data_IF_953775326100
#
_entry.id   IF_953775326100
#
_cell.length_a   1.000
_cell.length_b   1.000
_cell.length_c   1.000
_cell.angle_alpha   90.00
_cell.angle_beta   90.00
_cell.angle_gamma   90.00
#
_symmetry.space_group_name_H-M   'P 1'
#
loop_
_entity.id
_entity.type
_entity.pdbx_description
1 polymer ?
#
# COMPACT_ATOMS: atom_id res chain seq x y z
N UNK A 1 0.04 5.60 -11.63
CA UNK A 1 -1.04 4.68 -10.85
C UNK A 1 -2.11 5.31 -9.94
N UNK A 2 -3.03 5.17 -9.60
CA UNK A 2 -4.10 6.02 -9.09
C UNK A 2 -4.48 4.76 -8.05
N UNK A 3 -4.38 5.73 -6.77
CA UNK A 3 -4.52 5.16 -5.70
C UNK A 3 -6.06 4.08 -5.67
N UNK A 4 -5.99 2.67 -5.25
CA UNK A 4 -7.32 1.88 -4.71
C UNK A 4 -6.91 1.33 -3.57
N UNK A 5 -7.35 1.62 -2.43
CA UNK A 5 -7.68 1.19 -1.41
C UNK A 5 -7.76 -0.12 -1.08
N UNK A 6 -8.66 -1.08 -2.05
CA UNK A 6 -9.14 -2.77 -1.83
C UNK A 6 -7.58 -3.25 -2.42
N UNK A 7 -6.78 -2.61 -3.27
CA UNK A 7 -5.73 -3.05 -3.90
C UNK A 7 -4.44 -2.63 -2.51
N UNK A 8 -4.64 -1.75 -2.15
CA UNK A 8 -3.51 -1.57 -1.42
C UNK A 8 -3.46 -2.26 0.06
N UNK A 9 -4.72 -2.56 0.66
CA UNK A 9 -5.07 -3.10 1.37
C UNK A 9 -4.21 -4.66 1.19
N UNK A 10 -4.92 -5.41 0.03
CA UNK A 10 -4.53 -6.80 -0.33
C UNK A 10 -3.03 -6.64 -0.71
N UNK A 11 -3.11 -5.77 -0.84
CA UNK A 11 -0.80 -5.90 -0.97
C UNK A 11 0.01 -6.22 -0.01
N UNK A 12 -0.58 -5.02 1.26
CA UNK A 12 -0.30 -5.46 3.16
C UNK A 12 -0.54 -6.72 3.29
N UNK A 13 -1.38 -7.15 2.72
CA UNK A 13 -2.03 -8.48 3.35
C UNK A 13 -1.14 -9.71 2.64
N UNK A 14 -0.83 -9.64 1.51
CA UNK A 14 -0.10 -10.55 1.51
C UNK A 14 1.77 -10.58 1.26
N UNK A 15 2.02 -8.83 1.92
CA UNK A 15 3.50 -8.74 2.03
C UNK A 15 3.80 -8.67 3.22
N UNK A 16 4.12 -9.10 4.49
CA UNK A 16 4.71 -8.92 5.69
C UNK A 16 5.33 -7.69 6.38
N UNK A 17 6.20 -7.50 5.36
CA UNK A 17 6.87 -5.68 5.58
C UNK A 17 6.16 -4.97 5.27
N UNK A 18 5.22 -4.92 4.43
CA UNK A 18 4.43 -3.57 4.27
C UNK A 18 3.59 -3.60 5.86
N UNK A 19 3.00 -4.64 6.19
CA UNK A 19 2.06 -4.62 7.31
C UNK A 19 2.70 -4.07 8.39
N UNK A 20 3.88 -4.38 8.56
CA UNK A 20 4.50 -3.77 9.77
C UNK A 20 4.88 -2.32 9.50
N UNK A 21 5.47 -1.97 8.53
CA UNK A 21 5.77 -0.50 7.60
C UNK A 21 4.16 0.24 8.08
N UNK A 22 3.28 -0.33 7.75
CA UNK A 22 1.79 -0.05 8.05
C UNK A 22 1.55 0.59 9.81
N UNK A 23 1.94 -0.42 10.45
CA UNK A 23 1.41 -0.17 11.63
C UNK A 23 2.74 0.47 12.15
N UNK A 24 4.20 0.96 11.76
CA UNK A 24 4.83 1.71 12.09
C UNK A 24 4.08 2.67 12.00
N UNK A 25 3.96 3.26 10.37
CA UNK A 25 3.54 4.94 10.02
C UNK A 25 2.19 5.31 11.22
N UNK A 26 1.22 4.19 11.27
CA UNK A 26 0.23 4.47 12.40
C UNK A 26 0.64 4.71 13.72
N UNK A 27 1.12 4.08 13.94
CA UNK A 27 2.21 4.63 15.43
C UNK A 27 2.81 5.67 15.81
N UNK A 28 3.78 5.80 14.55
CA UNK A 28 4.82 7.12 14.78
C UNK A 28 3.72 8.26 14.73
N UNK A 29 3.23 8.19 13.65
CA UNK A 29 2.74 9.44 12.74
C UNK A 29 0.94 9.79 13.25
N UNK A 30 0.93 8.97 14.74
CA UNK A 30 -0.44 8.64 15.24
C UNK A 30 -1.70 8.71 13.92
N UNK A 31 -1.49 8.47 12.71
CA UNK A 31 -2.12 7.55 11.94
C UNK A 31 -3.41 7.04 12.01
N UNK A 32 -4.49 7.75 11.53
CA UNK A 32 -5.53 6.70 10.83
C UNK A 32 -5.35 5.75 9.61
N UNK A 33 -5.85 4.60 9.58
CA UNK A 33 -5.67 3.29 9.32
C UNK A 33 -5.66 3.33 7.11
N UNK A 34 -6.90 4.58 6.88
CA UNK A 34 -6.53 4.73 5.89
C UNK A 34 -5.78 6.41 5.17
N UNK A 35 -5.19 6.96 6.20
CA UNK A 35 -4.14 7.99 5.90
C UNK A 35 -2.95 7.15 5.76
N UNK A 36 -2.70 6.25 6.75
CA UNK A 36 -1.78 5.30 6.71
C UNK A 36 -1.34 4.63 5.39
N UNK A 37 -2.18 3.82 4.79
CA UNK A 37 -2.85 3.69 3.81
C UNK A 37 -2.12 4.17 2.69
N UNK A 38 -2.84 5.54 2.91
CA UNK A 38 -2.26 6.44 1.39
C UNK A 38 -0.50 6.83 1.57
N UNK A 39 -0.05 7.48 2.81
CA UNK A 39 1.37 7.35 3.15
C UNK A 39 1.99 6.26 2.46
N UNK A 40 1.55 5.02 2.64
CA UNK A 40 2.76 4.01 2.61
C UNK A 40 2.31 3.40 0.81
N UNK A 41 1.25 3.76 0.44
CA UNK A 41 1.09 3.88 -1.25
C UNK A 41 2.54 5.10 -1.39
N UNK A 42 1.91 6.10 -1.47
CA UNK A 42 3.18 7.00 -1.79
C UNK A 42 4.53 7.13 -1.79
N UNK A 43 5.09 6.27 -0.29
CA UNK A 43 6.47 6.09 -0.04
C UNK A 43 6.71 4.08 -0.78
N UNK A 44 6.39 3.59 -1.07
CA UNK A 44 6.56 2.36 -1.35
C UNK A 44 6.02 1.86 -2.53
N UNK A 45 5.11 2.51 -3.18
CA UNK A 45 4.20 1.98 -4.88
C UNK A 45 4.61 3.49 -5.94
N UNK A 46 4.14 4.47 -4.98
CA UNK A 46 4.34 5.19 -6.16
C UNK A 46 5.92 6.03 -6.49
N UNK A 47 5.83 6.63 -8.09
CA UNK A 47 6.94 7.14 -8.48
C UNK A 47 8.08 6.21 -8.27
N UNK A 48 7.96 4.93 -9.17
CA UNK A 48 9.23 3.41 -9.01
C UNK A 48 9.13 2.91 -7.64
N UNK A 49 8.30 2.73 -6.69
CA UNK A 49 8.40 1.96 -5.52
C UNK A 49 9.05 0.65 -5.03
N UNK A 50 9.18 0.03 -4.51
CA UNK A 50 9.78 -0.94 -4.63
C UNK A 50 9.15 -2.66 -5.00
N UNK A 51 7.31 -1.75 -4.60
CA UNK A 51 5.79 -2.45 -4.63
C UNK A 51 5.28 -2.21 -5.98
N UNK A 52 5.86 -1.19 -6.91
CA UNK A 52 5.13 -0.29 -7.67
C UNK A 52 4.38 -1.56 -8.73
N UNK A 53 5.42 -2.27 -9.30
CA UNK A 53 5.30 -3.83 -10.19
C UNK A 53 4.05 -5.05 -9.46
N UNK A 54 4.26 -4.79 -7.81
CA UNK A 54 3.68 -5.76 -7.66
C UNK A 54 1.84 -5.45 -6.99
N UNK A 55 1.75 -4.12 -6.72
CA UNK A 55 1.00 -3.30 -6.96
C UNK A 55 -0.31 -3.50 -8.19
N UNK A 56 0.90 -3.36 -9.37
CA UNK A 56 0.41 -3.07 -10.79
C UNK A 56 -0.46 -4.40 -10.82
N UNK A 57 0.41 -5.54 -10.48
CA UNK A 57 -0.12 -6.94 -11.07
C UNK A 57 -1.75 -7.10 -10.29
N UNK A 58 -1.61 -6.37 -8.97
CA UNK A 58 -2.72 -6.86 -8.76
C UNK A 58 -4.18 -6.21 -9.26
N UNK A 59 -3.64 -4.90 -9.72
CA UNK A 59 -4.98 -3.82 -10.64
C UNK A 59 -5.79 -4.63 -12.11
N UNK A 60 -4.41 -5.49 -12.43
CA UNK A 60 -4.94 -5.98 -13.89
C UNK A 60 -6.07 -7.45 -13.13
N UNK A 61 -6.10 -7.75 -11.77
CA UNK A 61 -6.98 -8.61 -11.40
C UNK A 61 -8.35 -7.75 -11.00
N UNK A 62 -8.36 -7.02 -10.88
CA UNK A 62 -9.70 -6.09 -10.68
C UNK A 62 -10.57 -5.64 -11.85
N UNK A 63 -9.57 -5.72 -13.00
CA UNK A 63 -10.50 -5.22 -14.27
C UNK A 63 -10.76 -6.86 -15.23
N UNK A 64 -10.58 -7.53 -14.47
CA UNK A 64 -11.41 -9.53 -14.95
C UNK A 64 -12.92 -9.10 -14.65
#
# INVERSE_FOLDING_TARGET
MKYFRPQMQRLVNENRELHDRLKGLMRDMDLQKNYALKALYHSEVADGGRYQQAYQALDADFIK
#
